data_IF_906911177945
#
_entry.id   IF_906911177945
#
_cell.length_a   1.000
_cell.length_b   1.000
_cell.length_c   1.000
_cell.angle_alpha   90.00
_cell.angle_beta   90.00
_cell.angle_gamma   90.00
#
_symmetry.space_group_name_H-M   'P 1'
#
loop_
_entity.id
_entity.type
_entity.pdbx_description
1 polymer ?
#
# COMPACT_ATOMS: atom_id res chain seq x y z
N UNK A 1 34.76 -6.59 16.13
CA UNK A 1 33.65 -6.50 16.62
C UNK A 1 32.77 -5.51 16.05
N UNK A 2 32.50 -5.85 13.94
CA UNK A 2 32.23 -4.42 13.45
C UNK A 2 30.47 -4.67 13.51
N UNK A 3 30.08 -3.98 14.14
CA UNK A 3 28.53 -3.58 14.37
C UNK A 3 27.72 -3.67 12.77
N UNK A 4 26.79 -4.22 13.16
CA UNK A 4 25.67 -4.42 12.05
C UNK A 4 25.22 -3.43 11.17
N UNK A 5 25.22 -2.26 11.56
CA UNK A 5 24.85 -0.70 11.51
C UNK A 5 25.80 -0.21 10.27
N UNK A 6 27.18 -0.54 10.54
CA UNK A 6 28.25 0.08 9.53
C UNK A 6 28.21 -1.07 7.88
N UNK A 7 28.14 -1.85 7.96
CA UNK A 7 27.88 -2.52 7.11
C UNK A 7 26.41 -2.32 5.87
N UNK A 8 25.47 -1.49 6.82
CA UNK A 8 24.67 -1.22 5.69
C UNK A 8 24.98 0.33 4.99
N UNK A 9 25.75 1.31 5.65
CA UNK A 9 26.12 1.91 5.12
C UNK A 9 27.11 1.83 4.02
N UNK A 10 28.00 1.43 3.70
CA UNK A 10 28.94 1.07 2.73
C UNK A 10 28.88 0.89 1.34
N UNK A 11 27.42 0.14 1.28
CA UNK A 11 26.53 -0.22 -0.11
C UNK A 11 25.74 0.78 -0.27
N UNK A 12 25.86 2.11 -0.74
CA UNK A 12 25.14 2.83 -1.11
C UNK A 12 25.68 3.45 -2.27
N UNK A 13 25.49 3.87 -3.46
CA UNK A 13 25.95 4.81 -4.17
C UNK A 13 24.76 6.00 -4.26
N UNK A 14 25.80 7.34 -3.74
CA UNK A 14 25.45 8.73 -3.44
C UNK A 14 24.52 9.69 -4.24
N UNK A 15 23.88 8.55 -5.62
CA UNK A 15 22.90 9.38 -6.22
C UNK A 15 21.64 8.95 -6.95
N UNK A 16 20.84 8.57 -5.88
CA UNK A 16 19.30 7.89 -6.13
C UNK A 16 18.78 8.61 -4.83
N UNK A 17 17.57 9.18 -4.97
CA UNK A 17 16.90 9.37 -4.08
C UNK A 17 16.11 8.61 -2.94
N UNK A 18 16.48 7.84 -1.69
CA UNK A 18 15.90 7.06 -1.30
C UNK A 18 14.04 7.08 -1.13
N UNK A 19 14.54 5.49 -1.79
CA UNK A 19 12.68 5.20 -2.32
C UNK A 19 11.85 5.25 -0.84
N UNK A 20 12.13 5.54 0.42
CA UNK A 20 11.62 6.03 1.40
C UNK A 20 11.21 6.94 1.60
N UNK A 21 11.35 8.16 1.37
CA UNK A 21 11.28 9.40 1.25
C UNK A 21 9.93 10.06 0.51
N UNK A 22 10.05 9.33 -0.68
CA UNK A 22 8.75 9.84 -1.34
C UNK A 22 7.54 9.45 -1.17
N UNK A 23 7.56 8.34 -0.50
CA UNK A 23 5.77 7.81 0.10
C UNK A 23 5.68 8.29 0.97
N UNK A 24 6.42 8.88 2.53
CA UNK A 24 6.38 9.06 3.56
C UNK A 24 5.62 10.80 3.61
N UNK A 25 5.69 11.47 2.22
CA UNK A 25 5.35 12.65 2.52
C UNK A 25 4.29 13.05 1.61
N UNK A 26 3.55 12.44 0.88
CA UNK A 26 1.89 12.35 0.44
C UNK A 26 1.36 12.54 1.23
N UNK A 27 0.24 13.29 0.97
CA UNK A 27 -1.32 13.15 1.99
C UNK A 27 -1.27 12.48 2.10
N UNK A 28 -1.87 11.98 3.35
CA UNK A 28 -2.12 10.61 4.40
C UNK A 28 -3.19 10.22 3.04
N UNK A 29 -2.80 8.73 2.69
CA UNK A 29 -3.18 7.96 1.63
C UNK A 29 -4.28 7.15 2.45
N UNK A 30 -5.74 7.35 2.32
CA UNK A 30 -6.32 6.74 2.41
C UNK A 30 -7.23 5.87 1.54
N UNK A 31 -6.70 4.64 1.62
CA UNK A 31 -7.36 3.32 0.47
C UNK A 31 -8.54 2.89 1.69
N UNK A 32 -9.19 3.70 2.15
CA UNK A 32 -10.72 2.80 2.41
C UNK A 32 -11.30 2.17 1.25
N UNK A 33 -11.75 0.81 1.79
CA UNK A 33 -12.32 -0.13 0.72
C UNK A 33 -13.84 -0.03 0.92
N UNK A 34 -13.98 0.06 2.19
CA UNK A 34 -15.46 -0.52 2.99
C UNK A 34 -16.27 0.71 2.67
N UNK A 35 -17.35 0.37 1.50
CA UNK A 35 -18.50 1.96 1.68
C UNK A 35 -19.47 2.46 2.98
N UNK A 36 -19.24 1.83 3.95
CA UNK A 36 -19.82 2.22 5.15
C UNK A 36 -19.12 2.80 5.52
N UNK A 37 -17.55 2.48 5.48
CA UNK A 37 -16.71 3.34 6.63
C UNK A 37 -16.37 4.75 5.54
N UNK A 38 -16.45 4.33 4.40
CA UNK A 38 -16.58 6.08 3.83
C UNK A 38 -17.71 6.77 3.78
N UNK A 39 -18.65 6.30 3.77
CA UNK A 39 -19.62 7.13 3.87
C UNK A 39 -20.02 8.04 5.39
N UNK A 40 -19.17 7.09 6.28
CA UNK A 40 -19.13 7.37 7.96
C UNK A 40 -18.21 8.60 7.57
N UNK A 41 -16.90 8.93 7.03
CA UNK A 41 -16.03 9.69 7.13
C UNK A 41 -16.37 11.02 6.35
N UNK A 42 -17.50 10.68 5.20
CA UNK A 42 -18.11 12.31 4.58
C UNK A 42 -18.83 12.59 5.28
N UNK A 43 -19.74 12.07 6.26
CA UNK A 43 -20.02 12.62 7.11
C UNK A 43 -19.53 13.71 8.12
N UNK A 44 -18.27 12.54 8.66
CA UNK A 44 -17.59 12.98 9.76
C UNK A 44 -17.10 14.26 8.98
N UNK A 45 -16.61 14.35 8.28
CA UNK A 45 -15.71 15.72 7.03
C UNK A 45 -16.84 16.99 6.98
N UNK A 46 -18.21 16.38 6.33
CA UNK A 46 -19.36 17.80 6.42
C UNK A 46 -19.52 18.13 7.58
N UNK A 47 -19.76 17.20 9.01
CA UNK A 47 -19.64 17.78 10.06
C UNK A 47 -18.85 18.74 10.53
N UNK A 48 -17.32 18.73 10.21
CA UNK A 48 -16.19 19.12 10.90
C UNK A 48 -16.11 20.40 10.07
N UNK A 49 -16.73 20.35 8.71
CA UNK A 49 -16.69 21.48 7.99
C UNK A 49 -17.76 22.48 8.27
N UNK A 50 -18.90 21.87 8.04
CA UNK A 50 -20.13 22.54 8.60
C UNK A 50 -20.62 23.36 9.85
N UNK A 51 -19.87 22.82 10.50
CA UNK A 51 -20.25 23.16 12.45
C UNK A 51 -21.59 22.06 12.83
N UNK A 52 -22.05 22.02 11.92
CA UNK A 52 -24.00 21.20 11.99
C UNK A 52 -23.61 20.12 12.24
N UNK A 53 -24.35 18.88 12.59
CA UNK A 53 -24.78 17.53 12.73
C UNK A 53 -25.21 17.47 11.19
N UNK A 54 -24.74 16.30 10.21
CA UNK A 54 -25.45 16.45 9.01
C UNK A 54 -26.54 15.94 9.50
N UNK A 55 -27.64 15.97 8.42
CA UNK A 55 -28.97 15.49 8.51
C UNK A 55 -28.76 14.08 7.93
N UNK A 56 -27.41 13.43 7.20
CA UNK A 56 -27.74 11.96 6.82
C UNK A 56 -27.83 11.00 7.88
N UNK A 57 -28.61 9.84 7.57
CA UNK A 57 -28.85 8.73 8.33
C UNK A 57 -27.14 8.32 8.78
N UNK A 58 -26.94 8.30 10.12
CA UNK A 58 -25.61 7.63 10.89
C UNK A 58 -25.29 6.06 10.52
N UNK A 59 -26.36 5.63 10.35
CA UNK A 59 -26.78 3.99 10.40
C UNK A 59 -27.59 3.77 9.27
N UNK A 60 -26.72 3.61 7.85
CA UNK A 60 -27.34 2.77 6.21
C UNK A 60 -27.36 1.78 6.50
N UNK A 61 -27.91 1.43 5.64
CA UNK A 61 -27.03 -0.21 4.97
C UNK A 61 -26.37 0.02 3.98
N UNK A 62 -25.39 -1.10 3.75
CA UNK A 62 -24.52 -0.80 2.85
C UNK A 62 -24.58 -0.74 1.45
N UNK A 63 -26.05 -1.45 1.10
CA UNK A 63 -26.64 -0.93 -0.53
C UNK A 63 -27.03 0.66 -0.46
N UNK A 64 -27.37 1.80 1.14
CA UNK A 64 -28.00 2.69 0.62
C UNK A 64 -26.53 3.90 0.80
N UNK A 65 -25.73 3.21 1.28
CA UNK A 65 -24.10 4.04 1.31
C UNK A 65 -23.75 3.71 -0.18
N UNK A 66 -23.78 2.78 -0.76
CA UNK A 66 -23.01 2.33 -2.52
C UNK A 66 -24.13 3.27 -3.29
N UNK A 67 -25.43 3.74 -2.69
CA UNK A 67 -26.70 4.13 -3.49
C UNK A 67 -25.95 5.87 -3.48
N UNK A 68 -25.36 5.89 -2.58
CA UNK A 68 -24.45 7.38 -2.12
C UNK A 68 -23.37 7.92 -3.65
N UNK A 69 -24.04 9.03 -4.27
CA UNK A 69 -23.04 8.98 -5.17
C UNK A 69 -21.53 9.63 -5.59
N UNK A 70 -21.61 10.45 -4.16
CA UNK A 70 -20.44 10.85 -3.75
C UNK A 70 -19.50 9.67 -2.61
N UNK A 71 -20.19 8.71 -2.18
CA UNK A 71 -19.06 7.87 -1.33
C UNK A 71 -19.20 7.10 -2.63
N UNK A 72 -19.97 6.60 -3.50
CA UNK A 72 -19.49 5.85 -4.80
C UNK A 72 -17.98 6.12 -5.25
N UNK A 73 -18.05 7.70 -5.84
CA UNK A 73 -17.16 8.37 -6.50
C UNK A 73 -15.74 8.14 -5.50
N UNK A 74 -16.16 7.94 -4.15
CA UNK A 74 -14.88 8.21 -3.53
C UNK A 74 -13.95 6.87 -3.25
N UNK A 75 -15.02 6.03 -3.45
CA UNK A 75 -14.55 3.92 -3.70
C UNK A 75 -13.68 4.05 -4.41
N UNK A 76 -14.15 4.53 -5.88
CA UNK A 76 -13.91 4.23 -7.10
C UNK A 76 -12.06 5.08 -7.00
N UNK A 77 -12.13 6.29 -6.60
CA UNK A 77 -10.88 7.22 -6.37
C UNK A 77 -9.99 6.39 -5.56
N UNK A 78 -10.29 5.52 -4.47
CA UNK A 78 -9.07 4.67 -3.63
C UNK A 78 -9.17 3.31 -4.68
N UNK A 79 -9.82 3.14 -5.00
CA UNK A 79 -9.97 1.90 -5.89
C UNK A 79 -8.24 1.65 -7.13
N UNK A 80 -8.92 3.51 -7.53
CA UNK A 80 -7.57 3.31 -8.95
C UNK A 80 -6.27 3.60 -8.04
N UNK A 81 -6.23 4.62 -6.88
CA UNK A 81 -5.01 4.71 -5.88
C UNK A 81 -4.45 3.61 -5.87
N UNK A 82 -5.44 2.76 -4.87
CA UNK A 82 -4.55 0.88 -4.56
C UNK A 82 -4.24 0.83 -5.72
N UNK A 83 -4.37 0.37 -6.98
CA UNK A 83 -4.33 -0.11 -8.61
C UNK A 83 -2.76 0.44 -8.26
N UNK A 84 -2.62 1.80 -9.08
CA UNK A 84 -1.88 2.87 -9.10
C UNK A 84 -0.66 2.61 -8.45
N UNK A 85 -0.82 2.59 -7.07
CA UNK A 85 0.37 2.31 -5.93
C UNK A 85 0.56 0.75 -6.04
N UNK A 86 -0.18 -0.14 -6.35
CA UNK A 86 0.56 -1.29 -6.41
C UNK A 86 1.20 -1.98 -7.49
N UNK A 87 0.90 -0.86 -8.84
CA UNK A 87 1.52 -1.39 -9.76
C UNK A 87 3.35 -0.53 -9.82
N UNK A 88 3.23 0.52 -8.79
CA UNK A 88 4.46 1.29 -9.11
C UNK A 88 4.86 0.42 -7.83
N UNK A 89 4.75 -0.39 -6.65
CA UNK A 89 5.15 -1.11 -5.72
C UNK A 89 5.58 -2.48 -6.96
N UNK A 90 5.30 -3.19 -7.42
CA UNK A 90 5.59 -4.55 -8.10
C UNK A 90 7.01 -4.10 -9.11
N UNK A 91 6.89 -2.58 -9.78
CA UNK A 91 7.70 -2.32 -10.49
C UNK A 91 8.91 -1.88 -10.52
N UNK A 92 8.81 -1.34 -8.81
CA UNK A 92 9.89 -0.93 -8.00
C UNK A 92 10.64 -2.34 -7.45
N UNK A 93 9.76 -3.40 -7.15
CA UNK A 93 10.04 -4.95 -6.80
C UNK A 93 11.06 -5.31 -7.98
N UNK A 94 10.28 -5.67 -9.19
CA UNK A 94 11.25 -5.69 -10.17
C UNK A 94 12.68 -5.52 -10.65
N UNK A 95 12.73 -4.04 -10.77
CA UNK A 95 13.89 -2.96 -10.90
C UNK A 95 14.82 -3.54 -9.50
N UNK A 96 14.20 -4.17 -8.32
CA UNK A 96 15.01 -4.37 -7.14
C UNK A 96 16.28 -5.55 -7.34
N UNK A 97 15.49 -6.74 -8.59
CA UNK A 97 15.85 -8.05 -8.55
C UNK A 97 17.35 -7.81 -9.16
N UNK A 98 17.62 -6.70 -9.81
CA UNK A 98 18.95 -6.29 -10.32
C UNK A 98 20.05 -6.04 -9.42
N UNK A 99 19.79 -5.37 -8.06
CA UNK A 99 20.42 -4.82 -6.89
C UNK A 99 20.58 -6.24 -5.88
N UNK A 100 20.01 -7.13 -6.32
CA UNK A 100 19.23 -8.30 -5.24
C UNK A 100 20.99 -8.73 -4.63
N UNK A 101 21.84 -8.94 -3.59
CA UNK A 101 23.05 -9.98 -3.31
C UNK A 101 22.74 -11.18 -3.81
N UNK A 102 23.53 -11.87 -4.21
CA UNK A 102 24.22 -13.33 -4.43
C UNK A 102 23.82 -14.12 -3.04
N UNK A 103 24.38 -13.63 -2.17
CA UNK A 103 23.74 -14.06 -1.09
C UNK A 103 21.91 -14.95 -0.67
N UNK A 104 21.44 -13.88 -1.20
CA UNK A 104 20.14 -13.88 -1.20
C UNK A 104 18.90 -15.01 -2.21
N UNK A 105 19.91 -14.47 -3.33
CA UNK A 105 19.59 -15.37 -4.54
C UNK A 105 20.09 -16.72 -4.29
N UNK A 106 21.08 -16.90 -4.08
CA UNK A 106 21.02 -18.11 -3.35
C UNK A 106 20.53 -19.33 -2.52
N UNK A 107 19.82 -18.70 -1.20
CA UNK A 107 18.88 -18.82 0.00
C UNK A 107 17.97 -19.27 -0.58
N UNK A 108 17.13 -18.47 -1.81
CA UNK A 108 16.14 -18.36 -2.17
C UNK A 108 15.94 -19.74 -3.68
N UNK A 109 17.00 -20.21 -4.01
CA UNK A 109 17.75 -21.07 -5.51
C UNK A 109 17.58 -22.23 -4.30
N UNK A 110 18.19 -22.61 -3.21
CA UNK A 110 18.53 -23.35 -2.08
C UNK A 110 16.93 -23.92 -2.35
N UNK A 111 15.87 -23.11 -1.40
CA UNK A 111 14.81 -23.29 -1.19
C UNK A 111 13.86 -23.76 -1.78
N UNK A 112 13.51 -23.19 -3.09
CA UNK A 112 13.09 -23.68 -4.02
C UNK A 112 13.30 -25.02 -4.63
N UNK A 113 15.11 -25.56 -4.37
CA UNK A 113 15.42 -26.95 -4.99
C UNK A 113 14.85 -27.69 -4.06
N UNK A 114 14.88 -27.53 -2.96
CA UNK A 114 14.42 -27.89 -1.68
C UNK A 114 13.25 -28.47 -1.51
N UNK A 115 12.16 -27.30 -2.19
CA UNK A 115 10.49 -27.21 -2.05
C UNK A 115 10.02 -28.42 -3.35
N UNK A 116 10.86 -28.73 -4.40
CA UNK A 116 10.42 -29.43 -5.61
C UNK A 116 10.94 -30.26 -5.24
N UNK A 117 12.26 -30.87 -4.76
CA UNK A 117 12.56 -32.30 -4.40
C UNK A 117 11.75 -32.68 -3.33
N UNK A 118 10.77 -32.26 -2.75
CA UNK A 118 9.85 -32.86 -1.53
C UNK A 118 8.41 -32.95 -1.92
N UNK A 119 7.96 -32.02 -3.01
CA UNK A 119 7.00 -31.94 -3.65
C UNK A 119 7.18 -32.37 -5.00
N UNK A 120 7.71 -32.95 -5.81
CA UNK A 120 7.74 -32.89 -7.43
C UNK A 120 6.25 -33.27 -8.19
N UNK A 121 5.87 -32.29 -8.28
CA UNK A 121 4.09 -31.85 -8.57
C UNK A 121 2.90 -30.48 -8.36
N UNK A 122 3.41 -29.95 -7.11
CA UNK A 122 3.39 -28.25 -7.02
C UNK A 122 3.97 -27.24 -7.95
#
# INVERSE_FOLDING_TARGET
>A
MITLEEVIHSVAPANQPNPQETILDEPEIVLQTNPLLIYRQLIKQEEMRSGIRSARPCNVTPETALSDAETRTVLIQHLQQLRSITDQFIDRFYQSLDNMPYGIRYIAKELKNSLMRKNPGA
#
